data_IF_728235047917
#
_entry.id   IF_728235047917
#
_cell.length_a   1.000
_cell.length_b   1.000
_cell.length_c   1.000
_cell.angle_alpha   90.00
_cell.angle_beta   90.00
_cell.angle_gamma   90.00
#
_symmetry.space_group_name_H-M   'P 1'
#
loop_
_entity.id
_entity.type
_entity.pdbx_description
1 polymer ?
#
# COMPACT_ATOMS: atom_id res chain seq x y z
N UNK A 1 2.50 4.78 -15.52
CA UNK A 1 1.35 4.12 -14.84
C UNK A 1 0.58 4.84 -14.39
N UNK A 2 -0.94 4.87 -14.59
CA UNK A 2 -1.99 5.39 -13.82
C UNK A 2 -2.31 5.03 -12.32
N UNK A 3 -2.09 5.88 -11.37
CA UNK A 3 -2.12 5.62 -10.07
C UNK A 3 -3.37 4.73 -9.42
N UNK A 4 -4.23 4.94 -9.99
CA UNK A 4 -5.85 3.94 -10.02
C UNK A 4 -5.01 2.67 -10.04
N UNK A 5 -4.68 2.18 -11.69
CA UNK A 5 -4.49 1.34 -12.16
C UNK A 5 -3.18 0.39 -11.36
N UNK A 6 -2.46 1.27 -10.90
CA UNK A 6 -1.15 0.57 -9.88
C UNK A 6 -2.07 -0.14 -8.60
N UNK A 7 -2.92 0.83 -7.94
CA UNK A 7 -3.57 0.76 -6.63
C UNK A 7 -4.15 -0.74 -7.47
N UNK A 8 -5.52 -1.11 -7.87
CA UNK A 8 -6.12 -2.28 -8.02
C UNK A 8 -5.02 -3.49 -8.37
N UNK A 9 -4.24 -2.97 -9.54
CA UNK A 9 -2.94 -3.95 -9.32
C UNK A 9 -2.25 -4.97 -8.05
N UNK A 10 -2.27 -3.85 -7.35
CA UNK A 10 -2.05 -4.43 -5.74
C UNK A 10 -3.10 -5.03 -4.94
N UNK A 11 -4.31 -4.69 -5.03
CA UNK A 11 -5.51 -5.65 -4.89
C UNK A 11 -5.19 -7.08 -5.36
N UNK A 12 -5.33 -7.07 -6.48
CA UNK A 12 -5.16 -8.18 -7.70
C UNK A 12 -4.46 -9.08 -6.86
N UNK A 13 -3.16 -8.89 -6.74
CA UNK A 13 -1.60 -9.48 -6.53
C UNK A 13 -2.24 -9.69 -5.09
N UNK A 14 -2.43 -8.80 -3.94
CA UNK A 14 -2.75 -9.57 -2.71
C UNK A 14 -3.90 -10.56 -2.47
N UNK A 15 -5.24 -10.41 -3.51
CA UNK A 15 -5.80 -11.68 -3.83
C UNK A 15 -4.73 -12.92 -3.78
N UNK A 16 -3.73 -12.46 -5.27
CA UNK A 16 -3.54 -14.13 -5.42
C UNK A 16 -2.20 -14.53 -4.53
N UNK A 17 -1.60 -13.65 -3.96
CA UNK A 17 -0.21 -14.20 -2.85
C UNK A 17 -0.58 -14.67 -1.24
N UNK A 18 -1.67 -13.46 -0.93
CA UNK A 18 -2.10 -14.28 0.36
C UNK A 18 -3.49 -14.05 0.89
N UNK A 19 -4.25 -14.60 -0.49
CA UNK A 19 -5.44 -15.51 -0.10
C UNK A 19 -6.68 -14.31 0.64
N UNK A 20 -6.56 -13.34 -0.01
CA UNK A 20 -7.24 -11.62 0.83
C UNK A 20 -8.78 -12.51 1.12
N UNK A 21 -9.42 -12.03 1.97
CA UNK A 21 -10.60 -12.27 2.33
C UNK A 21 -11.45 -11.01 2.41
N UNK A 22 -11.57 -10.65 0.87
CA UNK A 22 -12.09 -9.29 1.06
C UNK A 22 -13.63 -8.73 1.61
N UNK A 23 -14.82 -9.82 2.17
CA UNK A 23 -15.83 -9.62 2.61
C UNK A 23 -15.98 -9.77 4.05
N UNK A 24 -15.49 -11.10 4.67
CA UNK A 24 -15.69 -11.40 6.35
C UNK A 24 -14.72 -10.92 7.16
N UNK A 25 -13.74 -10.33 6.37
CA UNK A 25 -12.35 -9.87 7.41
C UNK A 25 -11.81 -8.54 7.11
N UNK A 26 -12.21 -7.37 7.74
CA UNK A 26 -11.77 -6.30 8.26
C UNK A 26 -10.62 -5.78 7.73
N UNK A 27 -9.93 -7.06 8.84
CA UNK A 27 -8.21 -6.69 8.93
C UNK A 27 -7.37 -6.92 7.17
N UNK A 28 -7.75 -7.99 6.94
CA UNK A 28 -7.38 -8.05 5.62
C UNK A 28 -7.61 -7.41 4.20
N UNK A 29 -8.97 -6.52 4.44
CA UNK A 29 -9.21 -5.76 3.08
C UNK A 29 -8.17 -4.40 3.93
N UNK A 30 -8.21 -4.34 5.11
CA UNK A 30 -7.62 -2.87 5.51
C UNK A 30 -6.39 -2.36 5.36
N UNK A 31 -5.71 -4.38 5.61
CA UNK A 31 -4.15 -4.53 5.14
C UNK A 31 -3.70 -4.24 3.47
N UNK A 32 -5.22 -4.90 2.49
CA UNK A 32 -4.88 -4.50 1.11
C UNK A 32 -4.60 -2.57 0.79
N UNK A 33 -5.46 -2.36 1.67
CA UNK A 33 -6.08 -0.84 1.19
C UNK A 33 -4.59 -0.12 1.46
N UNK A 34 -3.86 -0.16 2.69
CA UNK A 34 -3.09 0.17 3.48
C UNK A 34 -1.42 -0.11 2.37
N UNK A 35 -1.51 -1.48 1.76
CA UNK A 35 -0.68 -2.07 0.76
C UNK A 35 -0.68 -0.87 -0.68
N UNK A 36 -1.82 -1.26 -0.98
CA UNK A 36 -2.54 -0.45 -2.47
C UNK A 36 -2.38 1.03 -2.37
N UNK A 37 -2.56 1.82 -0.98
CA UNK A 37 -2.36 3.59 -0.64
C UNK A 37 -0.60 3.79 -1.09
N UNK A 38 -0.15 2.87 0.28
CA UNK A 38 1.27 2.79 0.31
C UNK A 38 1.86 2.94 -1.50
N UNK A 39 1.85 2.10 -1.86
CA UNK A 39 3.01 1.02 -2.74
C UNK A 39 1.98 2.06 -4.45
N UNK A 40 0.78 2.31 -4.61
CA UNK A 40 0.76 2.97 -5.72
C UNK A 40 0.94 4.43 -5.86
N UNK A 41 1.30 4.81 -5.02
CA UNK A 41 2.05 6.06 -5.39
C UNK A 41 1.05 7.19 -4.84
N UNK A 42 -0.20 6.57 -4.47
CA UNK A 42 -1.19 7.33 -4.09
C UNK A 42 -1.13 8.52 -2.65
N UNK A 43 -0.06 7.98 -2.29
CA UNK A 43 0.40 8.79 -0.97
C UNK A 43 2.10 9.84 -1.09
N UNK A 44 1.83 9.99 -2.46
CA UNK A 44 3.65 10.83 -2.80
C UNK A 44 3.79 12.48 -2.48
N UNK A 45 4.87 12.58 -2.30
CA UNK A 45 5.09 14.05 -1.29
C UNK A 45 4.87 14.86 -2.16
N UNK A 46 4.62 15.25 -3.60
CA UNK A 46 4.44 15.76 -4.29
C UNK A 46 3.02 16.26 -3.95
N UNK A 47 2.04 15.31 -4.18
CA UNK A 47 0.69 15.51 -3.72
C UNK A 47 0.55 16.10 -2.36
N UNK A 48 1.32 15.38 -1.50
CA UNK A 48 1.17 16.12 -0.07
C UNK A 48 1.16 17.82 0.16
N UNK A 49 2.24 17.94 -0.71
CA UNK A 49 2.69 19.49 -1.21
C UNK A 49 1.22 19.89 -1.39
N UNK A 50 0.61 19.41 -2.32
CA UNK A 50 -0.44 20.10 -3.19
C UNK A 50 -1.47 19.94 -2.16
N UNK A 51 -1.32 19.43 -0.87
CA UNK A 51 -2.37 19.49 -0.62
C UNK A 51 -1.71 20.39 1.47
N UNK A 52 -1.03 21.32 1.22
CA UNK A 52 -0.66 22.41 2.01
C UNK A 52 -0.29 21.71 3.79
N UNK A 53 0.24 20.29 3.18
CA UNK A 53 0.73 19.46 4.60
C UNK A 53 1.85 19.58 4.71
N UNK A 54 2.38 20.37 5.80
CA UNK A 54 3.97 21.07 5.82
C UNK A 54 4.74 20.17 7.01
N UNK A 55 4.28 19.21 7.52
CA UNK A 55 5.03 18.76 8.70
C UNK A 55 6.53 17.80 7.96
N UNK A 56 7.40 17.36 9.10
CA UNK A 56 8.40 16.83 8.42
C UNK A 56 8.79 15.52 8.47
N UNK A 57 7.99 14.87 9.18
CA UNK A 57 7.87 13.49 9.53
C UNK A 57 6.58 13.27 9.72
N UNK A 58 7.09 11.49 9.39
CA UNK A 58 5.43 10.28 8.66
C UNK A 58 4.01 10.99 7.99
N UNK A 59 4.47 11.89 7.48
CA UNK A 59 2.99 12.49 5.78
C UNK A 59 2.89 10.97 5.28
N UNK A 60 3.79 10.24 5.34
CA UNK A 60 3.24 9.25 3.91
C UNK A 60 2.50 8.10 5.10
N UNK A 61 2.81 8.04 6.32
CA UNK A 61 2.08 7.02 7.04
C UNK A 61 0.63 7.61 6.99
N UNK A 62 0.64 8.36 7.25
CA UNK A 62 -0.49 9.66 7.87
C UNK A 62 -1.67 9.26 6.77
N UNK A 63 -1.07 9.61 5.56
CA UNK A 63 -1.46 9.73 4.09
C UNK A 63 -2.46 8.67 4.37
N UNK A 64 -1.45 7.28 4.26
CA UNK A 64 -2.32 6.11 3.78
C UNK A 64 -3.18 5.52 4.95
N UNK A 65 -3.26 5.65 6.20
CA UNK A 65 -4.22 5.61 7.15
C UNK A 65 -5.43 6.10 6.94
N UNK A 66 -5.14 7.83 6.62
CA UNK A 66 -6.75 8.07 6.04
C UNK A 66 -7.11 7.86 4.78
N UNK A 67 -5.92 7.25 3.65
CA UNK A 67 -6.89 6.31 2.41
C UNK A 67 -7.50 5.22 2.68
N UNK A 68 -6.63 4.18 3.30
CA UNK A 68 -7.61 2.73 4.01
C UNK A 68 -8.47 2.67 4.55
N UNK A 69 -8.26 4.07 5.73
CA UNK A 69 -9.89 4.82 6.72
C UNK A 69 -11.31 4.94 5.48
N UNK A 70 -10.97 5.52 4.62
CA UNK A 70 -11.83 6.16 3.35
C UNK A 70 -12.17 5.01 2.83
N UNK A 71 -11.11 4.19 2.01
CA UNK A 71 -11.56 2.99 1.38
C UNK A 71 -12.36 2.02 1.92
N UNK A 72 -12.24 1.13 3.20
CA UNK A 72 -13.05 0.66 3.81
C UNK A 72 -14.42 1.12 4.52
N UNK A 73 -14.65 2.66 5.17
CA UNK A 73 -15.62 3.14 4.89
C UNK A 73 -16.98 3.52 3.97
N UNK A 74 -16.01 3.42 2.71
CA UNK A 74 -17.08 3.25 1.15
C UNK A 74 -17.34 2.17 0.62
N UNK A 75 -16.99 0.78 1.31
CA UNK A 75 -17.39 -0.28 0.99
C UNK A 75 -17.85 -1.26 2.27
N UNK A 76 -18.02 -0.80 3.57
CA UNK A 76 -18.48 -1.13 4.52
C UNK A 76 -18.90 -0.52 5.71
N UNK A 77 -20.15 -1.03 6.33
CA UNK A 77 -21.66 -0.27 6.60
C UNK A 77 -20.51 -0.67 8.48
N UNK A 78 -19.46 -0.01 8.53
CA UNK A 78 -18.81 0.13 10.02
C UNK A 78 -18.84 1.40 10.36
N UNK A 79 -18.68 1.95 11.69
CA UNK A 79 -17.81 3.25 12.36
C UNK A 79 -16.88 3.63 11.87
N UNK A 80 -17.06 5.09 12.03
CA UNK A 80 -15.11 5.37 11.35
C UNK A 80 -14.29 5.08 12.74
N UNK A 81 -14.95 4.54 13.86
CA UNK A 81 -13.76 4.85 14.97
C UNK A 81 -13.41 3.17 14.97
N UNK A 82 -14.40 2.16 14.26
CA UNK A 82 -14.00 0.68 14.23
C UNK A 82 -12.81 0.44 12.79
N UNK A 83 -13.20 1.49 12.02
CA UNK A 83 -12.63 1.55 10.53
C UNK A 83 -10.80 1.76 10.91
N UNK A 84 -10.95 2.96 11.92
CA UNK A 84 -9.29 3.30 11.94
C UNK A 84 -8.93 2.46 13.21
N UNK A 85 -9.49 1.69 14.56
CA UNK A 85 -9.37 0.62 15.10
C UNK A 85 -8.60 -0.34 13.83
N UNK A 86 -9.41 -0.57 13.01
CA UNK A 86 -9.11 -2.29 12.32
C UNK A 86 -7.45 -1.87 11.29
N UNK A 87 -7.41 -0.46 10.58
CA UNK A 87 -6.23 0.14 10.51
C UNK A 87 -5.04 -0.20 11.39
N UNK A 88 -5.34 0.85 12.09
CA UNK A 88 -4.30 0.92 13.29
C UNK A 88 -3.85 -0.22 13.69
N UNK A 89 -4.45 -1.31 13.81
CA UNK A 89 -4.18 -2.72 14.51
C UNK A 89 -3.47 -3.49 13.33
N UNK A 90 -3.02 -3.23 12.01
CA UNK A 90 -2.61 -3.96 11.00
C UNK A 90 -1.63 -3.43 10.55
N UNK A 91 -1.53 -1.61 11.00
CA UNK A 91 -0.99 -0.90 9.72
C UNK A 91 0.57 -1.45 9.67
N UNK A 92 1.68 -1.58 11.22
CA UNK A 92 2.79 -1.74 10.95
C UNK A 92 3.29 -3.31 10.63
N UNK A 93 2.52 -4.10 10.18
CA UNK A 93 2.36 -5.46 9.67
C UNK A 93 2.61 -5.20 8.18
N UNK A 94 1.21 -4.48 7.71
CA UNK A 94 1.08 -4.51 6.21
C UNK A 94 1.70 -3.25 5.76
N UNK A 95 2.24 -2.36 6.27
CA UNK A 95 2.58 -0.56 5.91
C UNK A 95 4.15 -1.27 5.38
N UNK A 96 5.18 -2.06 6.21
CA UNK A 96 6.24 -2.53 5.67
C UNK A 96 6.27 -3.67 4.64
N UNK A 97 5.45 -4.12 4.18
CA UNK A 97 5.14 -5.39 3.37
C UNK A 97 5.49 -4.64 1.70
N UNK A 98 6.42 -4.34 1.41
CA UNK A 98 6.73 -3.79 0.12
C UNK A 98 6.97 -4.95 -1.08
N UNK A 99 6.06 -6.12 -1.12
CA UNK A 99 5.97 -6.80 -2.54
C UNK A 99 4.67 -6.46 -3.24
N UNK A 100 5.30 -6.34 -4.72
CA UNK A 100 6.29 -7.28 -4.81
C UNK A 100 7.50 -6.34 -5.38
N UNK A 101 7.43 -5.46 -4.72
CA UNK A 101 8.80 -3.97 -5.49
C UNK A 101 9.93 -4.13 -4.40
N UNK A 102 9.61 -4.61 -3.00
CA UNK A 102 11.00 -4.78 -2.29
C UNK A 102 11.12 -3.26 -1.17
N UNK A 103 10.44 -2.33 -1.68
CA UNK A 103 10.39 -1.06 -1.60
C UNK A 103 9.23 -0.32 -2.00
N UNK A 104 9.08 1.16 -1.51
CA UNK A 104 7.98 1.88 -1.97
C UNK A 104 8.30 2.75 -2.90
N UNK A 105 7.99 2.69 -4.05
CA UNK A 105 8.51 3.67 -5.19
C UNK A 105 7.76 5.05 -5.11
N UNK A 106 8.78 5.76 -4.76
CA UNK A 106 8.17 7.54 -4.61
C UNK A 106 8.41 8.00 -6.01
N UNK A 107 9.04 7.14 -6.95
CA UNK A 107 9.91 8.07 -8.14
C UNK A 107 9.91 6.75 -9.14
N UNK A 108 10.00 7.38 -10.47
CA UNK A 108 10.24 6.21 -11.80
C UNK A 108 11.49 5.76 -11.33
N UNK A 109 12.57 6.15 -10.97
CA UNK A 109 14.12 5.59 -10.87
C UNK A 109 13.64 4.86 -9.68
N UNK A 110 13.12 4.87 -8.43
CA UNK A 110 12.88 3.35 -7.69
C UNK A 110 12.21 2.83 -8.16
N UNK A 111 10.64 2.43 -9.19
CA UNK A 111 9.95 1.98 -9.66
C UNK A 111 11.07 0.92 -10.91
N UNK A 112 12.17 1.57 -11.50
CA UNK A 112 13.13 0.99 -12.22
C UNK A 112 14.41 0.25 -11.05
N UNK A 113 14.56 0.79 -10.14
CA UNK A 113 15.38 -0.07 -9.20
C UNK A 113 14.62 -1.71 -8.70
N UNK A 114 13.45 -1.45 -8.64
CA UNK A 114 12.70 -2.40 -7.86
C UNK A 114 12.30 -3.43 -9.15
N UNK A 115 12.05 -3.11 -10.31
CA UNK A 115 12.06 -3.60 -11.41
C UNK A 115 13.09 -4.66 -11.90
N UNK A 116 14.87 -3.97 -11.60
CA UNK A 116 16.11 -4.65 -11.72
C UNK A 116 16.17 -5.51 -10.61
N UNK A 117 16.33 -5.21 -9.29
CA UNK A 117 16.01 -6.45 -8.17
C UNK A 117 15.13 -7.08 -8.55
N UNK A 118 14.34 -7.49 -8.89
CA UNK A 118 13.20 -8.36 -9.45
C UNK A 118 14.02 -9.43 -10.30
N UNK A 119 14.37 -8.54 -11.40
CA UNK A 119 14.83 -9.73 -12.43
C UNK A 119 16.17 -10.09 -11.69
N UNK A 120 16.53 -9.86 -11.17
CA UNK A 120 17.94 -10.17 -10.40
C UNK A 120 17.57 -11.54 -9.32
N UNK A 121 16.77 -11.37 -9.01
CA UNK A 121 16.01 -12.17 -7.73
C UNK A 121 16.46 -13.86 -7.52
N UNK A 122 16.31 -14.03 -8.57
CA UNK A 122 16.67 -15.70 -9.28
C UNK A 122 18.13 -15.74 -9.37
N UNK A 123 19.23 -14.63 -10.03
CA UNK A 123 20.31 -15.08 -9.94
C UNK A 123 21.44 -15.60 -9.23
N UNK A 124 21.00 -15.51 -8.21
CA UNK A 124 21.63 -16.50 -7.15
C UNK A 124 21.63 -17.99 -7.28
N UNK A 125 20.49 -18.26 -7.47
CA UNK A 125 19.97 -19.68 -7.50
C UNK A 125 20.42 -20.46 -8.95
N UNK A 126 20.40 -19.27 -10.15
CA UNK A 126 20.71 -20.12 -11.15
C UNK A 126 22.01 -20.47 -11.18
N UNK A 127 22.93 -20.57 -10.12
CA UNK A 127 24.42 -20.42 -10.40
C UNK A 127 24.95 -21.48 -9.56
N UNK A 128 23.53 -22.34 -8.81
CA UNK A 128 23.87 -23.40 -7.88
C UNK A 128 23.76 -24.55 -8.38
#
# INVERSE_FOLDING_TARGET
MNRVVTHELIHAFDHCRAHVDWFNNFKHLACSEIRAASLSGDCSFSNEVARFNFGLKKHHQECVRDRATRSILAVRKISKEEAVKTVDEVFDSCYNDHEPFGRIPHSKKDARFAYRDFENRDRYYENL
#
